data_IF_947140910564
#
_entry.id   IF_947140910564
#
_cell.length_a   1.000
_cell.length_b   1.000
_cell.length_c   1.000
_cell.angle_alpha   90.00
_cell.angle_beta   90.00
_cell.angle_gamma   90.00
#
_symmetry.space_group_name_H-M   'P 1'
#
loop_
_entity.id
_entity.type
_entity.pdbx_description
1 polymer ?
#
# COMPACT_ATOMS: atom_id res chain seq x y z
N UNK A 1 -13.78 4.40 8.33
CA UNK A 1 -12.84 3.62 8.12
C UNK A 1 -11.31 3.67 8.48
N UNK A 2 -10.37 2.90 8.82
CA UNK A 2 -9.41 3.15 9.34
C UNK A 2 -7.98 2.86 8.23
N UNK A 3 -7.12 3.57 7.93
CA UNK A 3 -6.00 3.08 6.81
C UNK A 3 -4.49 3.62 7.99
N UNK A 4 -3.64 1.88 7.34
CA UNK A 4 -2.37 2.26 8.02
C UNK A 4 -1.46 2.70 7.21
N UNK A 5 -0.31 3.65 7.08
CA UNK A 5 0.36 3.69 6.12
C UNK A 5 2.10 3.36 6.98
N UNK A 6 2.69 2.47 6.57
CA UNK A 6 4.07 1.81 6.76
C UNK A 6 4.82 2.21 5.91
N UNK A 7 5.07 3.62 5.98
CA UNK A 7 6.03 4.83 5.09
C UNK A 7 7.16 5.70 6.37
N UNK A 8 8.14 5.52 5.89
CA UNK A 8 8.65 4.92 5.53
C UNK A 8 9.25 3.09 6.01
N UNK A 9 8.92 2.39 5.29
CA UNK A 9 8.93 1.00 5.95
C UNK A 9 10.67 0.65 5.95
N UNK A 10 11.32 1.04 7.33
CA UNK A 10 12.33 0.54 7.17
C UNK A 10 13.08 -0.45 8.09
N UNK A 11 12.33 -1.31 8.51
CA UNK A 11 12.74 -2.68 8.64
C UNK A 11 11.24 -3.73 8.65
N UNK A 12 11.75 -5.12 9.18
CA UNK A 12 10.43 -5.69 9.18
C UNK A 12 9.40 -5.55 10.57
N UNK A 13 7.85 -5.34 10.46
CA UNK A 13 7.17 -5.04 11.25
C UNK A 13 6.87 -6.56 12.09
N UNK A 14 7.02 -7.78 11.70
CA UNK A 14 6.80 -9.30 12.08
C UNK A 14 5.33 -9.42 11.74
N UNK A 15 4.87 -10.27 12.38
CA UNK A 15 3.15 -10.29 12.55
C UNK A 15 2.45 -9.09 13.33
N UNK A 16 1.49 -8.70 12.59
CA UNK A 16 0.48 -7.95 13.18
C UNK A 16 -0.98 -8.17 13.02
N UNK A 17 -2.00 -8.24 13.84
CA UNK A 17 -3.13 -7.99 13.71
C UNK A 17 -3.69 -6.50 12.79
N UNK A 18 -3.86 -6.42 11.54
CA UNK A 18 -4.52 -5.63 10.85
C UNK A 18 -6.14 -5.72 10.67
N UNK A 19 -6.91 -6.48 11.80
CA UNK A 19 -8.05 -6.44 11.66
C UNK A 19 -8.93 -5.15 11.95
N UNK A 20 -10.29 -4.76 10.98
CA UNK A 20 -10.60 -3.79 11.17
C UNK A 20 -9.77 -2.19 10.61
N UNK A 21 -8.46 -2.78 9.71
CA UNK A 21 -8.22 -1.83 8.96
C UNK A 21 -8.86 -1.70 7.55
N UNK A 22 -8.63 -0.95 6.74
CA UNK A 22 -9.98 -1.64 5.60
C UNK A 22 -8.54 -1.04 4.36
N UNK A 23 -7.31 -0.63 4.58
CA UNK A 23 -6.62 -0.06 3.51
C UNK A 23 -5.01 -0.17 4.46
N UNK A 24 -3.77 -0.72 3.66
CA UNK A 24 -2.43 -0.75 3.84
C UNK A 24 -1.87 0.07 2.83
N UNK A 25 -1.29 0.78 3.07
CA UNK A 25 -0.38 2.00 2.07
C UNK A 25 1.65 1.25 2.35
N UNK A 26 2.00 0.84 1.43
CA UNK A 26 3.53 0.85 2.20
C UNK A 26 4.35 1.08 1.08
N UNK A 27 5.52 1.84 1.17
CA UNK A 27 6.82 2.66 0.39
C UNK A 27 7.79 2.71 1.68
N UNK A 28 8.78 3.24 0.16
CA UNK A 28 10.35 3.47 0.81
C UNK A 28 10.80 4.15 1.29
N UNK A 29 11.79 4.94 2.28
CA UNK A 29 12.33 6.30 2.19
C UNK A 29 12.51 6.87 1.04
N UNK A 30 12.27 8.32 0.93
CA UNK A 30 12.65 8.97 -0.42
C UNK A 30 13.36 10.41 0.48
N UNK A 31 14.19 11.26 -0.34
CA UNK A 31 15.04 12.03 -0.38
C UNK A 31 16.70 11.40 -0.23
N UNK A 32 17.59 12.26 0.29
CA UNK A 32 19.14 12.63 0.12
C UNK A 32 19.29 11.37 0.99
N UNK A 33 20.10 10.49 1.46
CA UNK A 33 20.30 9.30 2.37
C UNK A 33 18.92 8.54 2.56
N UNK A 34 17.98 8.73 1.33
CA UNK A 34 17.30 7.42 1.78
C UNK A 34 17.60 5.83 2.31
N UNK A 35 17.03 4.99 3.11
CA UNK A 35 17.83 3.70 2.98
C UNK A 35 17.09 2.77 2.35
N UNK A 36 17.72 1.86 1.67
CA UNK A 36 17.01 0.61 0.99
C UNK A 36 15.91 0.03 1.80
N UNK A 37 14.60 -0.07 1.11
CA UNK A 37 13.83 -1.26 1.86
C UNK A 37 13.83 -2.55 1.06
N UNK A 38 13.90 -3.49 2.20
CA UNK A 38 13.89 -4.68 1.80
C UNK A 38 12.88 -5.33 0.90
N UNK A 39 12.50 -5.86 -0.20
CA UNK A 39 11.47 -6.38 -0.73
C UNK A 39 10.46 -7.46 0.54
N UNK A 40 11.41 -8.37 0.88
CA UNK A 40 11.05 -9.32 1.90
C UNK A 40 9.96 -8.49 2.91
N UNK A 41 10.40 -7.23 3.19
CA UNK A 41 8.94 -6.47 4.38
C UNK A 41 8.05 -6.02 3.74
N UNK A 42 8.23 -5.56 2.30
CA UNK A 42 6.66 -5.42 1.75
C UNK A 42 6.35 -6.25 1.39
N UNK A 43 6.48 -7.90 0.75
CA UNK A 43 5.84 -9.25 0.94
C UNK A 43 5.15 -9.34 1.98
N UNK A 44 5.70 -9.41 2.81
CA UNK A 44 5.59 -9.68 4.35
C UNK A 44 4.12 -9.14 4.15
N UNK A 45 3.74 -7.73 4.57
CA UNK A 45 2.88 -6.88 4.34
C UNK A 45 1.93 -7.10 3.97
N UNK A 46 2.27 -7.72 1.99
CA UNK A 46 0.88 -7.81 1.35
C UNK A 46 0.48 -9.32 2.06
N UNK A 47 1.27 -10.17 2.28
CA UNK A 47 0.50 -11.65 2.57
C UNK A 47 -0.66 -11.38 3.98
N UNK A 48 0.29 -10.43 4.99
CA UNK A 48 -0.56 -10.22 6.44
C UNK A 48 -1.84 -9.52 5.71
N UNK A 49 -1.82 -8.58 4.84
CA UNK A 49 -3.21 -8.20 4.15
C UNK A 49 -4.12 -8.45 3.52
N UNK A 50 -3.14 -9.56 2.89
CA UNK A 50 -4.31 -10.74 1.91
C UNK A 50 -5.22 -11.47 2.81
N UNK A 51 -4.59 -12.11 4.12
CA UNK A 51 -5.07 -12.75 5.81
C UNK A 51 -6.17 -12.48 5.90
N UNK A 52 -5.80 -10.99 6.45
CA UNK A 52 -7.03 -9.83 7.09
C UNK A 52 -7.91 -9.43 6.45
N UNK A 53 -7.81 -9.85 4.77
CA UNK A 53 -8.90 -9.05 4.11
C UNK A 53 -8.73 -7.30 3.87
N UNK A 54 -7.70 -6.88 4.58
CA UNK A 54 -7.34 -5.63 4.17
C UNK A 54 -6.48 -5.17 2.38
N UNK A 55 -6.98 -4.13 1.95
CA UNK A 55 -6.66 -3.08 0.74
C UNK A 55 -5.40 -3.14 0.69
N UNK A 56 -4.58 -3.80 -0.35
CA UNK A 56 -2.95 -3.58 -0.13
C UNK A 56 -2.49 -2.65 -1.30
N UNK A 57 -1.70 -2.00 -0.79
CA UNK A 57 -1.02 -0.52 -1.62
C UNK A 57 0.33 -0.57 -1.84
N UNK A 58 1.54 -1.07 -2.68
CA UNK A 58 2.25 -0.88 -2.61
C UNK A 58 2.43 0.67 -3.36
N UNK A 59 3.04 1.48 -2.55
CA UNK A 59 3.27 3.12 -3.01
C UNK A 59 4.41 2.99 -3.77
N UNK A 60 5.84 2.93 -3.19
CA UNK A 60 7.17 2.99 -4.20
C UNK A 60 8.03 2.38 -3.19
N UNK A 61 9.28 2.19 -3.74
CA UNK A 61 10.75 1.62 -3.19
C UNK A 61 11.43 2.69 -2.17
N UNK A 62 10.69 4.14 -2.52
CA UNK A 62 11.43 5.19 -2.09
C UNK A 62 13.08 5.47 -3.27
N UNK A 63 13.90 6.38 -2.56
CA UNK A 63 15.10 6.66 -3.29
C UNK A 63 15.33 8.00 -3.28
N UNK A 64 16.70 8.43 -4.12
CA UNK A 64 17.12 9.65 -4.10
C UNK A 64 16.09 11.04 -4.30
N UNK A 65 15.29 10.59 -5.16
CA UNK A 65 13.77 11.42 -5.42
C UNK A 65 12.37 10.67 -4.98
N UNK A 66 11.29 11.37 -4.56
CA UNK A 66 10.05 10.92 -4.80
C UNK A 66 9.71 10.08 -6.27
N UNK A 67 9.57 8.94 -6.09
CA UNK A 67 9.22 7.65 -7.48
C UNK A 67 10.56 7.25 -8.13
N UNK A 68 11.75 7.25 -7.61
CA UNK A 68 12.89 7.12 -8.02
C UNK A 68 13.05 5.37 -8.41
N UNK A 69 12.03 4.92 -7.27
CA UNK A 69 12.30 3.27 -7.21
C UNK A 69 11.24 2.37 -8.05
N UNK A 70 10.26 3.13 -8.65
CA UNK A 70 9.17 2.72 -9.14
C UNK A 70 8.48 2.03 -8.30
N UNK A 71 7.08 1.28 -9.03
CA UNK A 71 5.83 0.86 -7.80
C UNK A 71 5.40 -0.35 -8.04
N UNK A 72 6.45 -1.67 -8.66
CA UNK A 72 6.47 -2.87 -8.62
C UNK A 72 6.89 -3.54 -7.88
N UNK A 73 6.01 -4.52 -7.48
CA UNK A 73 6.53 -5.66 -6.11
C UNK A 73 5.85 -6.91 -6.76
N UNK A 74 7.10 -7.55 -6.76
CA UNK A 74 6.92 -8.90 -7.54
C UNK A 74 6.88 -8.68 -9.28
N UNK A 75 7.25 -7.67 -9.89
CA UNK A 75 6.80 -7.25 -11.05
C UNK A 75 5.83 -6.88 -11.05
N UNK A 76 4.61 -6.79 -10.75
CA UNK A 76 3.51 -6.23 -10.62
C UNK A 76 3.38 -4.93 -10.06
N UNK A 77 2.33 -4.15 -10.40
CA UNK A 77 1.58 -3.07 -9.92
C UNK A 77 0.57 -3.10 -8.45
N UNK A 78 0.95 -3.35 -7.42
CA UNK A 78 -0.11 -3.58 -6.33
C UNK A 78 -0.85 -2.03 -5.77
N UNK A 79 -2.44 -1.94 -6.82
CA UNK A 79 -3.13 -0.71 -6.46
C UNK A 79 -4.36 -1.04 -5.78
N UNK A 80 -4.12 -1.68 -4.65
CA UNK A 80 -5.31 -1.86 -3.77
C UNK A 80 -5.84 -1.01 -3.34
N UNK A 81 -7.18 -0.64 -3.29
CA UNK A 81 -8.06 0.52 -2.73
C UNK A 81 -9.30 -0.14 -2.07
N UNK A 82 -9.64 0.24 -0.67
CA UNK A 82 -11.10 -0.48 0.12
C UNK A 82 -12.32 0.04 -0.78
N UNK A 83 -12.42 -0.52 -2.09
CA UNK A 83 -14.04 -0.03 -2.85
C UNK A 83 -14.52 -0.43 -1.99
N UNK A 84 -15.30 -1.85 -1.49
CA UNK A 84 -16.22 -2.39 -1.01
C UNK A 84 -16.87 -1.85 0.40
N UNK A 85 -16.17 -0.69 0.99
CA UNK A 85 -16.64 0.40 2.06
C UNK A 85 -16.82 1.95 1.60
N UNK A 86 -16.74 2.22 0.25
CA UNK A 86 -16.79 3.69 -0.33
C UNK A 86 -18.39 3.44 -0.25
N UNK A 87 -19.11 4.71 -0.09
CA UNK A 87 -20.35 5.00 0.12
C UNK A 87 -20.77 4.61 -1.07
N UNK A 88 -22.06 4.13 -1.63
CA UNK A 88 -22.60 4.11 -2.80
C UNK A 88 -22.62 5.65 -3.52
N UNK A 89 -23.60 6.47 -2.73
CA UNK A 89 -22.99 8.02 -3.73
C UNK A 89 -22.02 8.37 -4.00
N UNK A 90 -20.71 7.69 -3.61
CA UNK A 90 -19.69 8.21 -3.98
C UNK A 90 -18.93 7.29 -5.53
N UNK A 91 -19.16 6.27 -5.00
CA UNK A 91 -19.30 5.12 -6.25
C UNK A 91 -20.12 5.68 -7.44
N UNK A 92 -21.10 5.96 -7.07
CA UNK A 92 -22.09 6.68 -8.65
C UNK A 92 -21.39 7.45 -9.05
N UNK A 93 -20.83 8.80 -8.43
CA UNK A 93 -20.54 9.68 -9.09
C UNK A 93 -18.66 9.51 -9.72
N UNK A 94 -18.39 8.69 -9.28
CA UNK A 94 -17.17 7.96 -9.71
C UNK A 94 -16.91 6.99 -11.02
N UNK A 95 -18.23 6.60 -11.45
CA UNK A 95 -18.30 5.78 -12.73
C UNK A 95 -18.86 7.21 -13.74
N UNK A 96 -18.38 7.35 -14.48
CA UNK A 96 -18.76 8.29 -15.74
C UNK A 96 -20.08 7.53 -16.61
N UNK A 97 -20.91 8.94 -16.50
CA UNK A 97 -22.14 8.47 -16.44
C UNK A 97 -21.93 8.23 -19.09
N UNK A 98 -22.47 7.01 -18.34
CA UNK A 98 -22.85 6.41 -19.62
C UNK A 98 -21.58 6.94 -21.21
N UNK A 99 -21.05 5.96 -21.24
CA UNK A 99 -20.41 5.97 -22.69
C UNK A 99 -20.90 5.31 -23.96
#
# INVERSE_FOLDING_TARGET
>A
ARFISFEPLLGPIGDVDLQGVAWAIVGGESGPRARPMDESWARQLRDICDRDEVAFFFKQWGGARPKSGGRLLDGEEWNGFPWKIVPEPIIRALQPEDA
#
